data_IF_366140261524
#
_entry.id   IF_366140261524
#
_cell.length_a   1.000
_cell.length_b   1.000
_cell.length_c   1.000
_cell.angle_alpha   90.00
_cell.angle_beta   90.00
_cell.angle_gamma   90.00
#
_symmetry.space_group_name_H-M   'P 1'
#
loop_
_entity.id
_entity.type
_entity.pdbx_description
1 polymer ?
#
# COMPACT_ATOMS: atom_id res chain seq x y z
N UNK A 1 17.97 8.87 -10.69
CA UNK A 1 17.20 7.74 -11.65
C UNK A 1 15.94 7.77 -12.34
N UNK A 2 15.75 7.43 -13.52
CA UNK A 2 15.09 7.70 -14.09
C UNK A 2 13.90 7.03 -14.24
N UNK A 3 12.29 7.97 -14.12
CA UNK A 3 11.12 7.93 -13.85
C UNK A 3 10.70 6.87 -15.37
N UNK A 4 10.52 5.46 -15.04
CA UNK A 4 10.09 5.16 -16.03
C UNK A 4 8.57 5.28 -16.01
N UNK A 5 8.46 5.73 -17.51
CA UNK A 5 6.67 6.14 -17.42
C UNK A 5 5.58 4.85 -17.57
N UNK A 6 4.58 4.68 -17.01
CA UNK A 6 3.83 3.83 -17.03
C UNK A 6 3.19 3.09 -18.31
N UNK A 7 3.23 3.96 -19.61
CA UNK A 7 3.19 4.06 -20.95
C UNK A 7 4.41 2.68 -21.71
N UNK A 8 5.32 2.30 -20.72
CA UNK A 8 6.68 1.52 -21.32
C UNK A 8 5.89 -0.21 -21.18
N UNK A 9 4.98 -0.33 -20.49
CA UNK A 9 5.23 -1.75 -19.89
C UNK A 9 4.26 -2.59 -20.84
N UNK A 10 4.66 -2.52 -22.06
CA UNK A 10 4.06 -3.60 -23.08
C UNK A 10 5.46 -3.85 -23.75
N UNK A 11 5.85 -5.34 -23.63
CA UNK A 11 6.85 -6.08 -24.34
C UNK A 11 6.11 -7.63 -24.83
N UNK A 12 5.38 -7.05 -25.84
CA UNK A 12 5.19 -8.62 -26.28
C UNK A 12 6.78 -9.06 -27.03
N UNK A 13 7.95 -9.88 -26.16
CA UNK A 13 8.72 -10.40 -26.93
C UNK A 13 8.22 -11.94 -27.47
N UNK A 14 8.30 -11.93 -28.58
CA UNK A 14 7.71 -12.93 -29.92
C UNK A 14 9.63 -13.71 -29.39
N UNK A 15 9.29 -14.58 -29.05
CA UNK A 15 10.54 -15.28 -29.48
C UNK A 15 9.77 -17.23 -29.92
N UNK A 16 10.49 -17.42 -30.40
CA UNK A 16 10.14 -19.17 -31.14
C UNK A 16 10.12 -20.19 -30.20
N UNK A 17 10.43 -19.61 -28.96
CA UNK A 17 10.35 -21.15 -27.80
C UNK A 17 8.89 -20.39 -26.82
N UNK A 18 9.05 -19.05 -26.55
CA UNK A 18 7.75 -18.43 -25.58
C UNK A 18 7.16 -17.42 -25.70
N UNK A 19 6.07 -16.74 -25.31
CA UNK A 19 5.31 -15.44 -25.05
C UNK A 19 5.29 -15.13 -24.36
N UNK A 20 5.83 -13.86 -23.93
CA UNK A 20 5.37 -13.40 -22.91
C UNK A 20 4.56 -12.40 -22.69
N UNK A 21 3.51 -11.88 -21.42
CA UNK A 21 2.50 -11.16 -21.59
C UNK A 21 2.83 -10.59 -20.22
N UNK A 22 2.80 -9.08 -19.94
CA UNK A 22 3.17 -8.30 -18.52
C UNK A 22 1.81 -7.77 -18.95
N UNK A 23 1.06 -7.82 -18.05
CA UNK A 23 0.16 -7.10 -17.42
C UNK A 23 -0.21 -6.33 -16.21
N UNK A 24 0.08 -4.64 -16.16
CA UNK A 24 0.01 -3.52 -15.52
C UNK A 24 -1.78 -3.04 -15.85
N UNK A 25 -2.25 -2.40 -15.00
CA UNK A 25 -3.33 -2.42 -14.05
C UNK A 25 -5.02 -2.43 -15.60
N UNK A 26 -4.52 -2.34 -16.45
CA UNK A 26 -5.54 -1.92 -17.65
C UNK A 26 -5.13 -2.41 -18.80
N UNK A 27 -5.83 -3.16 -19.58
CA UNK A 27 -6.23 -2.89 -21.00
C UNK A 27 -5.67 -4.01 -21.74
N UNK A 28 -5.16 -5.06 -21.21
CA UNK A 28 -4.56 -6.15 -22.67
C UNK A 28 -4.94 -7.37 -22.50
N UNK A 29 -6.52 -7.67 -21.03
CA UNK A 29 -6.69 -9.09 -20.95
C UNK A 29 -7.38 -9.93 -22.22
N UNK A 30 -7.98 -9.27 -23.41
CA UNK A 30 -8.64 -9.47 -24.35
C UNK A 30 -7.72 -10.10 -25.06
N UNK A 31 -6.54 -9.22 -25.80
CA UNK A 31 -5.16 -10.28 -26.19
C UNK A 31 -4.62 -11.10 -26.03
N UNK A 32 -4.18 -11.03 -24.45
CA UNK A 32 -3.73 -12.69 -24.09
C UNK A 32 -4.81 -13.90 -23.93
N UNK A 33 -6.26 -13.31 -24.05
CA UNK A 33 -7.22 -14.56 -24.34
C UNK A 33 -7.48 -15.19 -25.89
N UNK A 34 -6.43 -13.49 -26.45
CA UNK A 34 -6.74 -14.34 -28.02
C UNK A 34 -5.26 -14.63 -28.56
N UNK A 35 -4.19 -14.44 -27.89
CA UNK A 35 -3.22 -15.08 -28.56
C UNK A 35 -2.29 -15.79 -27.25
N UNK A 36 -3.03 -16.66 -26.65
CA UNK A 36 -2.16 -17.19 -25.24
C UNK A 36 -2.14 -18.88 -25.98
N UNK A 37 -1.15 -19.34 -25.54
CA UNK A 37 -1.17 -20.69 -25.94
C UNK A 37 -0.42 -21.38 -24.41
N UNK A 38 -0.39 -22.91 -24.60
CA UNK A 38 0.13 -23.78 -23.43
C UNK A 38 1.95 -23.07 -23.07
N UNK A 39 2.59 -22.59 -24.32
CA UNK A 39 3.80 -21.99 -24.12
C UNK A 39 3.63 -20.84 -23.63
N UNK A 40 2.97 -19.69 -23.29
CA UNK A 40 2.84 -18.27 -22.94
C UNK A 40 2.90 -18.00 -21.53
N UNK A 41 3.80 -17.40 -21.13
CA UNK A 41 4.29 -17.19 -19.29
C UNK A 41 3.35 -15.55 -19.51
N UNK A 42 2.43 -15.77 -18.25
CA UNK A 42 1.73 -14.75 -18.27
C UNK A 42 1.92 -13.68 -16.46
N UNK A 43 2.59 -12.51 -16.82
CA UNK A 43 2.18 -11.43 -15.60
C UNK A 43 1.59 -11.08 -15.30
N UNK A 44 0.59 -11.06 -13.83
CA UNK A 44 0.16 -10.36 -13.90
C UNK A 44 0.20 -9.46 -12.08
N UNK A 45 0.32 -8.24 -12.39
CA UNK A 45 0.36 -7.40 -11.19
C UNK A 45 -0.87 -6.44 -10.98
N UNK A 46 -1.21 -6.74 -9.66
CA UNK A 46 -2.68 -6.23 -9.46
C UNK A 46 -4.12 -6.09 -9.92
N UNK A 47 -4.12 -6.55 -10.78
CA UNK A 47 -5.66 -7.07 -11.90
C UNK A 47 -6.58 -7.19 -11.06
N UNK A 48 -7.65 -6.32 -12.00
CA UNK A 48 -8.79 -5.88 -11.30
C UNK A 48 -8.73 -5.09 -10.45
N UNK A 49 -7.86 -4.10 -9.81
CA UNK A 49 -7.39 -3.00 -8.96
C UNK A 49 -8.70 -2.01 -9.59
N UNK A 50 -9.05 -0.58 -9.07
CA UNK A 50 -9.77 0.36 -10.09
C UNK A 50 -11.29 -0.15 -9.87
N UNK A 51 -11.90 -1.01 -9.17
CA UNK A 51 -13.07 -0.91 -9.21
C UNK A 51 -13.81 -1.71 -7.85
N UNK A 52 -15.34 -2.38 -7.63
CA UNK A 52 -15.28 -2.75 -6.52
C UNK A 52 -14.62 -4.11 -5.89
N UNK A 53 -14.01 -4.31 -4.77
CA UNK A 53 -13.39 -5.34 -4.60
C UNK A 53 -14.03 -6.83 -4.69
N UNK A 54 -15.76 -7.02 -5.09
CA UNK A 54 -16.12 -7.89 -5.47
C UNK A 54 -15.98 -8.05 -6.94
N UNK A 55 -15.60 -6.88 -7.38
CA UNK A 55 -16.13 -6.79 -9.07
C UNK A 55 -14.24 -7.40 -9.36
N UNK A 56 -13.41 -6.87 -8.86
CA UNK A 56 -12.08 -7.44 -9.21
C UNK A 56 -11.59 -9.02 -8.64
N UNK A 57 -11.79 -9.38 -7.61
CA UNK A 57 -12.22 -10.66 -7.20
C UNK A 57 -12.63 -11.14 -8.35
N UNK A 58 -13.85 -11.46 -8.79
CA UNK A 58 -14.77 -11.69 -9.74
C UNK A 58 -13.62 -12.05 -11.44
N UNK A 59 -13.60 -11.11 -11.78
CA UNK A 59 -12.17 -11.04 -12.52
C UNK A 59 -11.41 -11.52 -12.29
N UNK A 60 -10.34 -11.56 -11.38
CA UNK A 60 -9.37 -12.68 -11.35
C UNK A 60 -9.40 -13.86 -11.27
N UNK A 61 -10.62 -14.39 -10.57
CA UNK A 61 -11.35 -15.87 -10.30
C UNK A 61 -11.71 -16.13 -12.00
N UNK A 62 -12.28 -15.72 -12.62
CA UNK A 62 -13.22 -15.97 -13.58
C UNK A 62 -11.58 -15.88 -15.22
N UNK A 63 -10.54 -15.06 -14.73
CA UNK A 63 -9.66 -15.26 -15.37
C UNK A 63 -8.65 -16.78 -15.38
N UNK A 64 -8.54 -16.91 -13.80
CA UNK A 64 -7.72 -18.25 -13.83
C UNK A 64 -8.48 -19.28 -14.26
N UNK A 65 -9.88 -19.24 -13.72
CA UNK A 65 -10.84 -20.57 -14.29
C UNK A 65 -11.22 -20.69 -15.66
N UNK A 66 -11.01 -19.40 -16.93
CA UNK A 66 -11.04 -19.93 -17.65
C UNK A 66 -9.93 -20.85 -18.95
N UNK A 67 -8.57 -19.72 -18.11
CA UNK A 67 -6.99 -20.29 -18.22
C UNK A 67 -6.94 -21.89 -18.01
N UNK A 68 -7.91 -22.29 -16.82
CA UNK A 68 -7.57 -23.79 -16.41
C UNK A 68 -8.68 -24.65 -17.01
N UNK A 69 -10.05 -23.86 -17.58
CA UNK A 69 -10.59 -24.92 -18.24
C UNK A 69 -10.17 -25.34 -20.12
N UNK A 70 -8.92 -25.15 -20.01
CA UNK A 70 -8.53 -25.47 -21.18
C UNK A 70 -7.05 -25.31 -21.43
N UNK A 71 -6.57 -26.72 -20.64
CA UNK A 71 -5.49 -27.55 -20.44
C UNK A 71 -4.34 -26.94 -21.20
N UNK A 72 -4.78 -27.46 -22.20
CA UNK A 72 -3.75 -27.35 -23.94
C UNK A 72 -3.12 -25.95 -24.26
N UNK A 73 -4.11 -24.75 -23.95
CA UNK A 73 -3.89 -23.31 -23.90
C UNK A 73 -3.74 -22.77 -22.62
N UNK A 74 -3.84 -23.44 -21.52
CA UNK A 74 -3.19 -23.17 -20.13
C UNK A 74 -1.87 -22.55 -20.11
N UNK A 75 -2.02 -20.72 -20.06
CA UNK A 75 -0.27 -20.36 -20.06
C UNK A 75 0.10 -20.70 -18.55
N UNK A 76 1.19 -20.66 -18.53
CA UNK A 76 2.21 -20.19 -17.39
C UNK A 76 1.89 -19.13 -16.65
N UNK A 77 1.54 -19.17 -15.52
CA UNK A 77 0.50 -17.23 -14.80
C UNK A 77 1.33 -17.14 -13.18
N UNK A 78 2.14 -16.05 -13.45
CA UNK A 78 2.31 -15.00 -11.81
C UNK A 78 1.39 -14.38 -11.52
N UNK A 79 0.52 -14.41 -11.07
CA UNK A 79 -0.26 -13.64 -10.21
C UNK A 79 -0.23 -12.80 -8.98
N UNK A 80 -0.01 -11.73 -8.70
CA UNK A 80 0.44 -10.58 -7.65
C UNK A 80 -0.80 -10.41 -7.72
N UNK A 81 -1.41 -10.47 -6.07
CA UNK A 81 -2.96 -9.31 -5.73
C UNK A 81 -2.20 -9.30 -4.66
N UNK A 82 -3.10 -8.00 -4.09
CA UNK A 82 -3.86 -8.10 -2.43
C UNK A 82 -5.08 -8.31 -2.37
N UNK A 83 -5.97 -9.48 -3.52
CA UNK A 83 -7.00 -9.69 -2.83
C UNK A 83 -7.03 -10.50 -2.09
N UNK A 84 -7.30 -11.15 -0.89
CA UNK A 84 -6.73 -11.95 0.16
C UNK A 84 -7.84 -13.28 0.11
N UNK A 85 -8.95 -12.63 -0.61
CA UNK A 85 -10.40 -13.85 -0.82
C UNK A 85 -10.36 -14.20 -1.86
N UNK A 86 -9.05 -14.44 -2.71
CA UNK A 86 -9.46 -15.37 -4.14
C UNK A 86 -8.98 -16.32 -3.88
N UNK A 87 -8.74 -17.23 -3.08
CA UNK A 87 -8.69 -18.28 -2.52
C UNK A 87 -9.70 -19.23 -2.34
N UNK A 88 -10.66 -18.16 -1.71
CA UNK A 88 -11.95 -18.74 -1.40
C UNK A 88 -12.92 -18.64 -2.19
N UNK A 89 -12.40 -18.17 -3.89
CA UNK A 89 -13.66 -18.95 -4.62
C UNK A 89 -12.87 -19.49 -5.89
N UNK A 90 -11.68 -19.94 -5.51
CA UNK A 90 -11.00 -20.89 -6.78
C UNK A 90 -11.00 -22.10 -6.02
N UNK A 91 -11.45 -23.67 -7.07
CA UNK A 91 -11.18 -25.01 -6.77
C UNK A 91 -10.60 -25.58 -6.52
N UNK A 92 -10.21 -26.46 -5.50
CA UNK A 92 -8.84 -27.20 -5.22
C UNK A 92 -8.37 -27.85 -6.78
N UNK A 93 -7.17 -27.82 -6.74
CA UNK A 93 -6.79 -27.58 -8.51
C UNK A 93 -5.23 -27.82 -8.09
N UNK A 94 -5.08 -29.01 -9.02
CA UNK A 94 -2.90 -28.62 -8.30
C UNK A 94 -2.74 -27.70 -9.45
N UNK A 95 -3.54 -26.89 -10.54
CA UNK A 95 -2.78 -26.18 -11.29
C UNK A 95 -3.00 -24.65 -10.76
N UNK A 96 -3.00 -24.73 -9.55
CA UNK A 96 -3.14 -23.46 -8.57
C UNK A 96 -2.27 -23.66 -7.12
N UNK A 97 -0.92 -22.88 -7.63
CA UNK A 97 -0.28 -23.02 -5.98
C UNK A 97 -0.08 -21.33 -5.10
N UNK A 98 -0.37 -21.75 -4.11
CA UNK A 98 -0.28 -20.15 -3.54
C UNK A 98 0.64 -19.96 -2.85
N UNK A 99 1.25 -18.98 -3.53
CA UNK A 99 2.79 -18.25 -2.88
C UNK A 99 2.57 -17.15 -1.65
N UNK A 100 3.47 -17.02 -1.16
CA UNK A 100 4.03 -15.73 -0.17
C UNK A 100 4.72 -15.39 0.35
N UNK A 101 4.91 -13.73 0.73
CA UNK A 101 6.35 -13.78 1.07
C UNK A 101 6.57 -13.58 2.28
N UNK A 102 7.57 -14.27 2.87
CA UNK A 102 7.64 -14.42 4.76
C UNK A 102 7.77 -12.57 5.10
N UNK A 103 7.49 -12.57 6.10
CA UNK A 103 7.73 -11.17 6.84
C UNK A 103 7.63 -11.54 8.33
N UNK A 104 8.43 -11.18 9.27
CA UNK A 104 8.43 -10.93 10.55
C UNK A 104 8.31 -10.21 11.23
N UNK A 105 7.38 -10.10 12.96
CA UNK A 105 7.40 -9.06 13.43
C UNK A 105 8.61 -8.67 14.57
N UNK A 106 9.54 -8.13 14.41
CA UNK A 106 10.51 -7.20 15.23
C UNK A 106 10.42 -6.25 16.47
N UNK A 107 9.89 -6.18 17.31
CA UNK A 107 10.40 -4.74 18.46
C UNK A 107 8.81 -3.86 17.75
N UNK A 108 7.74 -4.67 16.61
CA UNK A 108 6.94 -3.77 15.98
C UNK A 108 6.98 -3.37 15.19
N UNK A 109 8.29 -3.87 14.35
CA UNK A 109 8.17 -3.33 13.34
C UNK A 109 8.10 -4.54 12.36
N UNK A 110 7.68 -4.23 11.25
CA UNK A 110 7.54 -5.56 10.36
C UNK A 110 8.98 -5.62 9.31
N UNK A 111 9.80 -6.80 9.26
CA UNK A 111 11.01 -7.16 8.67
C UNK A 111 10.65 -8.36 7.37
N UNK A 112 11.06 -7.84 6.45
CA UNK A 112 10.84 -8.23 5.00
C UNK A 112 11.69 -9.29 4.75
N UNK A 113 11.64 -10.66 4.45
CA UNK A 113 12.74 -11.24 4.25
C UNK A 113 13.09 -11.60 2.91
N UNK A 114 12.12 -11.32 1.85
CA UNK A 114 12.06 -11.19 0.19
C UNK A 114 12.39 -12.95 0.02
N UNK A 115 11.77 -13.60 0.75
CA UNK A 115 11.61 -15.14 0.59
C UNK A 115 10.20 -15.43 0.13
N UNK A 116 10.26 -16.43 -0.75
CA UNK A 116 9.13 -17.03 -1.28
C UNK A 116 8.43 -18.28 -0.85
N UNK A 117 7.78 -18.12 -0.39
CA UNK A 117 6.95 -19.79 0.33
C UNK A 117 5.46 -20.18 0.17
N UNK A 118 5.38 -21.46 0.07
CA UNK A 118 3.83 -21.65 0.08
C UNK A 118 2.79 -22.12 1.20
N UNK A 119 1.89 -20.90 1.07
CA UNK A 119 1.17 -20.43 1.84
C UNK A 119 0.34 -19.14 1.47
N UNK A 120 -0.17 -18.63 1.81
CA UNK A 120 -1.58 -17.59 1.98
C UNK A 120 -1.43 -16.26 2.67
N UNK A 121 -1.26 -15.31 2.59
CA UNK A 121 -1.24 -13.77 3.38
C UNK A 121 -2.23 -13.80 3.93
N UNK A 122 -2.10 -14.24 5.34
CA UNK A 122 -2.92 -14.26 6.87
C UNK A 122 -3.29 -13.01 6.71
N UNK A 123 -2.70 -11.72 6.56
CA UNK A 123 -3.26 -10.19 6.88
C UNK A 123 -2.39 -9.17 6.48
N UNK A 124 -3.23 -8.11 6.65
CA UNK A 124 -2.90 -7.09 5.76
C UNK A 124 -2.19 -6.23 7.04
N UNK A 125 -0.68 -5.75 6.29
CA UNK A 125 0.04 -4.55 6.79
C UNK A 125 -0.33 -3.05 6.93
N UNK A 126 -0.94 -2.75 6.46
CA UNK A 126 -1.01 -1.51 6.18
C UNK A 126 -1.04 -0.24 6.77
N UNK A 127 -1.47 -0.47 8.26
CA UNK A 127 -1.19 0.34 9.23
C UNK A 127 0.54 0.19 9.97
N UNK A 128 1.02 -0.78 10.03
CA UNK A 128 2.40 -0.91 10.12
C UNK A 128 3.37 -0.13 8.78
N UNK A 129 2.88 -0.71 7.48
CA UNK A 129 3.52 0.25 6.72
C UNK A 129 3.63 1.10 6.48
N UNK A 130 2.25 2.03 6.89
CA UNK A 130 1.94 3.44 7.10
C UNK A 130 2.72 3.98 8.18
N UNK A 131 3.20 3.23 9.53
CA UNK A 131 3.78 3.85 10.44
C UNK A 131 5.39 3.92 10.00
N UNK A 132 5.72 2.82 9.39
CA UNK A 132 7.14 2.87 9.15
C UNK A 132 7.61 3.76 7.95
N UNK A 133 6.88 3.94 7.06
CA UNK A 133 6.51 5.67 6.58
C UNK A 133 6.52 6.71 7.06
N UNK A 134 6.70 7.04 8.12
CA UNK A 134 6.42 7.97 8.86
C UNK A 134 5.21 9.04 9.01
N UNK A 135 3.87 8.21 8.29
CA UNK A 135 2.47 8.50 8.54
C UNK A 135 2.58 8.83 10.09
N UNK A 136 1.72 9.92 10.20
CA UNK A 136 1.62 10.24 12.08
C UNK A 136 0.61 8.81 12.37
N UNK A 137 0.58 9.19 13.97
CA UNK A 137 -0.36 8.27 14.69
C UNK A 137 -1.70 8.58 14.69
N UNK A 138 -2.08 9.45 14.23
CA UNK A 138 -3.56 10.19 14.14
C UNK A 138 -4.45 9.42 12.73
N UNK A 139 -3.03 9.92 11.47
CA UNK A 139 -3.49 8.91 10.11
C UNK A 139 -3.61 7.78 10.64
N UNK A 140 -2.52 7.05 11.34
CA UNK A 140 -2.71 5.54 11.07
C UNK A 140 -3.89 4.81 12.21
N UNK A 141 -4.25 5.47 13.38
CA UNK A 141 -5.31 5.42 13.98
C UNK A 141 -6.21 5.88 13.33
N UNK A 142 -6.58 6.68 12.38
CA UNK A 142 -7.55 6.45 11.54
C UNK A 142 -8.21 5.86 10.46
N UNK A 143 -7.05 5.11 9.86
CA UNK A 143 -7.38 4.46 9.04
C UNK A 143 -7.52 3.09 9.65
N UNK A 144 -7.40 2.56 10.47
CA UNK A 144 -7.54 1.08 11.91
C UNK A 144 -9.24 1.54 12.23
N UNK A 145 -9.63 2.76 12.50
CA UNK A 145 -11.03 3.36 12.41
C UNK A 145 -11.57 2.97 12.07
N UNK A 146 -11.91 2.93 9.70
CA UNK A 146 -12.10 3.19 9.09
C UNK A 146 -12.02 1.65 9.12
N UNK A 147 -10.95 1.29 8.86
CA UNK A 147 -10.85 -0.58 7.88
C UNK A 147 -12.16 -1.24 9.27
N UNK A 148 -12.03 -1.13 10.56
CA UNK A 148 -12.69 -2.02 11.75
C UNK A 148 -14.64 -1.32 11.50
N UNK A 149 -14.52 -0.41 11.40
CA UNK A 149 -16.23 -0.02 10.61
C UNK A 149 -16.58 -0.45 9.59
N UNK A 150 -15.48 -0.87 8.44
CA UNK A 150 -15.80 -1.40 7.04
C UNK A 150 -16.19 -2.94 7.26
N UNK A 151 -15.31 -3.83 8.35
CA UNK A 151 -15.72 -4.95 8.71
C UNK A 151 -17.06 -4.80 9.36
N UNK A 152 -17.46 -4.15 10.30
CA UNK A 152 -18.36 -3.79 10.73
C UNK A 152 -19.70 -3.50 10.39
N UNK A 153 -19.64 -3.35 8.74
CA UNK A 153 -20.57 -2.53 8.15
C UNK A 153 -21.02 -1.35 8.83
N UNK A 154 -20.89 -0.82 9.38
CA UNK A 154 -21.03 1.00 10.32
C UNK A 154 -20.62 1.43 9.54
N UNK A 155 -21.28 3.08 9.75
CA UNK A 155 -21.00 4.23 9.07
C UNK A 155 -20.01 4.58 10.03
N UNK A 156 -18.99 5.70 9.73
CA UNK A 156 -18.03 6.33 10.69
C UNK A 156 -18.69 7.87 10.13
N UNK A 157 -18.99 8.43 11.04
CA UNK A 157 -18.87 10.33 10.68
C UNK A 157 -17.27 10.39 10.00
N UNK A 158 -17.54 11.86 9.23
CA UNK A 158 -16.10 12.18 8.87
C UNK A 158 -15.98 12.85 10.28
N UNK A 159 -14.34 12.67 10.17
CA UNK A 159 -13.78 13.61 11.16
C UNK A 159 -12.95 14.47 10.79
N UNK A 160 -13.14 16.01 11.04
CA UNK A 160 -11.93 16.71 10.64
C UNK A 160 -10.85 16.78 11.41
N UNK A 161 -10.12 16.30 10.93
CA UNK A 161 -8.38 16.14 11.85
C UNK A 161 -8.61 18.06 12.36
N UNK A 162 -8.87 18.40 13.87
CA UNK A 162 -8.31 19.36 14.21
C UNK A 162 -6.58 19.28 14.43
N UNK A 163 -6.22 19.94 13.72
CA UNK A 163 -4.94 20.69 13.75
C UNK A 163 -4.81 21.05 15.27
N UNK A 164 -3.77 20.06 15.91
CA UNK A 164 -3.14 20.47 16.86
C UNK A 164 -2.91 21.69 17.08
N UNK A 165 -3.70 23.06 17.61
CA UNK A 165 -3.02 24.39 17.89
C UNK A 165 -1.84 24.59 17.53
N UNK A 166 -1.50 25.46 16.52
CA UNK A 166 -0.18 25.42 16.04
C UNK A 166 0.83 26.12 17.29
N UNK A 167 1.67 25.37 16.99
CA UNK A 167 2.96 25.64 17.93
C UNK A 167 3.34 26.83 18.74
N UNK A 168 3.34 28.00 17.46
CA UNK A 168 3.45 28.92 17.95
C UNK A 168 2.24 29.40 18.62
N UNK A 169 1.63 28.90 18.61
CA UNK A 169 0.77 29.63 19.67
C UNK A 169 0.91 29.09 21.65
N UNK A 170 2.00 28.90 21.67
CA UNK A 170 3.00 28.56 22.29
C UNK A 170 4.21 29.12 22.58
N UNK A 171 4.33 29.49 21.51
CA UNK A 171 5.68 30.56 20.95
C UNK A 171 5.32 32.02 21.52
N UNK A 172 3.98 32.12 20.99
CA UNK A 172 3.64 33.70 20.74
C UNK A 172 3.68 34.47 22.25
N UNK A 173 3.62 34.29 23.53
CA UNK A 173 4.22 34.58 24.45
C UNK A 173 5.79 34.96 24.67
N UNK A 174 6.63 33.98 23.88
CA UNK A 174 7.71 34.48 24.17
C UNK A 174 8.40 35.32 22.97
N UNK A 175 7.70 35.02 22.05
CA UNK A 175 7.71 36.13 20.78
C UNK A 175 7.10 37.57 21.10
N UNK A 176 6.61 37.58 22.13
CA UNK A 176 5.88 39.25 22.40
C UNK A 176 6.94 39.73 23.56
N UNK A 177 7.53 38.66 24.88
CA UNK A 177 8.47 39.02 25.53
C UNK A 177 9.86 39.37 25.01
N UNK A 178 10.43 38.74 23.79
CA UNK A 178 11.49 39.46 23.34
C UNK A 178 11.43 40.79 22.47
N UNK A 179 10.33 40.93 21.53
CA UNK A 179 9.75 41.94 21.05
C UNK A 179 9.57 43.34 22.12
N UNK A 180 9.04 43.23 23.49
CA UNK A 180 9.02 43.81 24.51
C UNK A 180 10.03 43.91 25.23
N UNK A 181 11.36 43.31 25.06
CA UNK A 181 12.68 43.30 26.02
C UNK A 181 13.79 44.28 25.30
N UNK A 182 14.27 45.34 25.58
CA UNK A 182 15.23 46.15 25.08
C UNK A 182 16.47 45.27 25.20
N UNK A 183 17.01 44.85 24.42
CA UNK A 183 17.89 44.00 24.00
C UNK A 183 19.08 44.86 24.04
N UNK A 184 19.14 45.77 23.47
CA UNK A 184 20.42 47.11 23.14
C UNK A 184 21.12 47.42 24.89
N UNK A 185 20.56 46.80 25.77
CA UNK A 185 21.08 47.10 27.38
C UNK A 185 20.92 45.58 27.52
N UNK A 186 22.21 45.86 28.81
CA UNK A 186 22.45 44.36 29.15
C UNK A 186 21.55 44.65 30.48
N UNK A 187 20.82 44.89 31.12
CA UNK A 187 19.85 44.81 32.23
C UNK A 187 18.47 44.49 31.16
N UNK A 188 18.26 45.08 30.35
CA UNK A 188 16.86 44.26 29.66
C UNK A 188 17.34 42.87 28.91
N UNK A 189 18.66 42.67 28.61
CA UNK A 189 19.07 40.85 27.93
C UNK A 189 19.11 40.12 29.20
N UNK A 190 19.35 40.74 30.66
CA UNK A 190 19.11 39.96 32.27
C UNK A 190 17.42 39.89 32.00
N UNK A 191 16.88 41.14 32.23
CA UNK A 191 15.59 40.90 32.24
C UNK A 191 14.89 39.95 31.79
N UNK A 192 14.60 39.94 30.18
CA UNK A 192 14.58 38.53 29.73
C UNK A 192 14.98 36.79 29.98
N UNK A 193 15.94 37.20 30.38
CA UNK A 193 16.42 35.73 31.02
C UNK A 193 15.61 35.18 32.29
N UNK A 194 15.35 36.25 33.33
CA UNK A 194 15.11 35.97 34.06
C UNK A 194 13.89 35.84 34.20
N UNK A 195 12.71 36.05 33.23
CA UNK A 195 11.42 35.74 32.83
C UNK A 195 10.64 34.78 31.33
N UNK A 196 12.21 34.24 31.21
CA UNK A 196 11.77 32.97 30.47
C UNK A 196 11.25 31.70 31.29
N UNK A 197 10.23 30.65 30.51
CA UNK A 197 9.48 30.03 31.27
C UNK A 197 10.88 28.58 31.68
N UNK A 198 10.26 28.24 32.81
CA UNK A 198 11.43 27.10 33.22
C UNK A 198 12.08 25.87 32.15
N UNK A 199 11.09 25.59 30.67
CA UNK A 199 10.82 24.68 30.01
C UNK A 199 12.37 25.33 28.96
N UNK A 200 12.30 26.45 29.14
CA UNK A 200 13.41 27.14 28.15
C UNK A 200 14.89 27.32 28.92
N UNK A 201 14.72 27.52 30.26
CA UNK A 201 15.84 28.10 30.60
C UNK A 201 17.00 26.22 30.99
#
# INVERSE_FOLDING_TARGET
MPFFSLQSAYQQTHNELFDIFILAPNGLMSHIFQERSGKSLVIMDEFGKGTKVANGVGLVVGTIESFISDPAACPHTLLATHFHTVHDHLPATPHVTYLTFESLRHEGELVYLYQLKEGRASSSYASLVGQAAGLSKDIVQRQQQITQAFSSKRKLLPQLMTRKEPVWNKALPLVQMLLDADLATQEGAEELLRNMPAALK
#
